data_IF_118619304457
#
_entry.id   IF_118619304457
#
_cell.length_a   1.000
_cell.length_b   1.000
_cell.length_c   1.000
_cell.angle_alpha   90.00
_cell.angle_beta   90.00
_cell.angle_gamma   90.00
#
_symmetry.space_group_name_H-M   'P 1'
#
loop_
_entity.id
_entity.type
_entity.pdbx_description
1 polymer ?
#
# COMPACT_ATOMS: atom_id res chain seq x y z
N UNK A 1 -12.20 -6.51 17.36
CA UNK A 1 -12.55 -5.26 16.74
C UNK A 1 -12.35 -4.08 17.24
N UNK A 2 -12.13 -2.92 16.42
CA UNK A 2 -11.64 -1.59 16.70
C UNK A 2 -12.64 -1.36 17.55
N UNK A 3 -12.14 -0.44 18.99
CA UNK A 3 -13.46 0.17 19.93
C UNK A 3 -13.63 1.32 18.99
N UNK A 4 -15.38 1.82 19.17
CA UNK A 4 -16.00 2.66 18.43
C UNK A 4 -15.37 4.11 19.32
N UNK A 5 -14.99 4.19 20.79
CA UNK A 5 -14.15 5.95 20.73
C UNK A 5 -12.86 5.43 20.08
N UNK A 6 -11.98 4.78 19.92
CA UNK A 6 -10.52 4.71 18.89
C UNK A 6 -11.07 4.94 17.89
N UNK A 7 -12.21 4.71 16.95
CA UNK A 7 -12.93 5.19 15.87
C UNK A 7 -13.26 6.54 15.31
N UNK A 8 -13.59 7.10 16.37
CA UNK A 8 -14.16 8.38 16.82
C UNK A 8 -13.09 9.46 16.76
N UNK A 9 -12.14 8.96 17.57
CA UNK A 9 -10.41 9.79 18.08
C UNK A 9 -10.11 9.80 16.23
N UNK A 10 -10.04 8.43 15.74
CA UNK A 10 -9.08 8.72 14.49
C UNK A 10 -10.15 8.92 13.57
N UNK A 11 -11.77 9.18 13.23
CA UNK A 11 -12.21 9.98 12.52
C UNK A 11 -11.78 11.44 11.87
N UNK A 12 -11.68 11.96 13.72
CA UNK A 12 -11.08 13.35 14.01
C UNK A 12 -9.51 13.73 13.13
N UNK A 13 -8.82 12.77 12.82
CA UNK A 13 -7.69 12.74 11.69
C UNK A 13 -8.01 13.33 10.51
N UNK A 14 -9.17 12.18 10.29
CA UNK A 14 -9.03 12.74 8.48
C UNK A 14 -9.53 13.88 8.02
N UNK A 15 -9.56 14.30 6.42
CA UNK A 15 -10.05 15.39 6.19
C UNK A 15 -11.47 15.42 5.62
N UNK A 16 -11.96 16.23 5.28
CA UNK A 16 -13.92 16.33 4.99
C UNK A 16 -14.13 15.18 3.69
N UNK A 17 -13.22 15.33 2.37
CA UNK A 17 -13.39 14.53 1.58
C UNK A 17 -13.15 12.67 1.89
N UNK A 18 -12.13 12.29 2.89
CA UNK A 18 -12.62 11.14 3.19
C UNK A 18 -13.16 10.74 4.76
N UNK A 19 -13.46 11.49 5.02
CA UNK A 19 -14.91 11.33 6.07
C UNK A 19 -16.18 11.11 5.30
N UNK A 20 -16.46 11.83 3.90
CA UNK A 20 -17.70 11.77 3.38
C UNK A 20 -17.57 10.50 2.60
N UNK A 21 -16.25 9.77 2.39
CA UNK A 21 -16.27 8.64 1.60
C UNK A 21 -16.43 7.33 2.28
N UNK A 22 -15.93 7.59 3.86
CA UNK A 22 -16.51 6.71 5.00
C UNK A 22 -17.88 6.55 5.31
N UNK A 23 -18.63 7.59 5.42
CA UNK A 23 -19.93 8.18 5.23
C UNK A 23 -20.37 7.13 4.75
N UNK A 24 -20.49 7.23 3.41
CA UNK A 24 -20.77 6.47 1.75
C UNK A 24 -20.34 4.64 2.12
N UNK A 25 -19.84 4.35 3.19
CA UNK A 25 -19.55 3.10 3.04
C UNK A 25 -21.23 2.50 3.74
N UNK A 26 -21.79 1.52 3.46
CA UNK A 26 -23.07 0.37 4.28
C UNK A 26 -22.32 -0.46 5.09
N UNK A 27 -21.10 -0.88 5.00
CA UNK A 27 -20.64 -2.04 5.50
C UNK A 27 -19.80 -1.35 6.83
N UNK A 28 -20.19 -1.55 8.01
CA UNK A 28 -19.11 -0.88 9.33
C UNK A 28 -17.68 -1.77 9.09
N UNK A 29 -17.47 -3.11 8.89
CA UNK A 29 -16.30 -3.00 8.72
C UNK A 29 -15.51 -2.57 8.02
N UNK A 30 -15.77 -2.00 6.55
CA UNK A 30 -15.38 -1.72 5.20
C UNK A 30 -15.06 0.15 5.84
N UNK A 31 -16.26 0.61 6.76
CA UNK A 31 -16.41 2.33 7.40
C UNK A 31 -14.98 2.52 8.08
N UNK A 32 -14.83 1.24 9.33
CA UNK A 32 -13.80 1.34 10.05
C UNK A 32 -12.48 1.12 9.28
N UNK A 33 -12.01 0.11 8.61
CA UNK A 33 -10.79 0.14 8.05
C UNK A 33 -10.62 0.98 6.81
N UNK A 34 -11.57 1.96 6.12
CA UNK A 34 -11.25 2.98 6.28
C UNK A 34 -10.44 4.20 6.54
N UNK A 35 -11.57 4.40 7.83
CA UNK A 35 -11.65 5.43 8.72
C UNK A 35 -9.81 5.23 9.67
N UNK A 36 -9.53 3.88 10.57
CA UNK A 36 -8.23 3.65 10.60
C UNK A 36 -7.27 3.69 9.57
N UNK A 37 -7.37 2.96 8.00
CA UNK A 37 -6.00 3.07 7.27
C UNK A 37 -5.46 4.58 6.94
N UNK A 38 -6.75 5.06 7.12
CA UNK A 38 -6.30 6.75 6.39
C UNK A 38 -5.97 7.70 7.66
N UNK A 39 -6.50 7.38 9.01
CA UNK A 39 -6.11 8.49 10.00
C UNK A 39 -4.79 7.92 10.23
N UNK A 40 -4.53 6.61 10.45
CA UNK A 40 -2.63 6.13 10.19
C UNK A 40 -1.63 7.00 9.48
N UNK A 41 -2.16 6.40 8.12
CA UNK A 41 -1.04 7.05 7.11
C UNK A 41 -1.02 8.18 7.29
N UNK A 42 -2.07 9.62 8.00
CA UNK A 42 -1.79 10.55 8.05
C UNK A 42 -1.38 11.21 9.05
N UNK A 43 -1.22 10.14 10.40
CA UNK A 43 -0.57 10.17 11.66
C UNK A 43 0.99 10.08 11.46
N UNK A 44 1.16 8.85 10.49
CA UNK A 44 2.43 8.73 10.16
C UNK A 44 3.72 9.60 9.30
N UNK A 45 2.49 9.94 8.42
CA UNK A 45 3.16 11.26 7.44
C UNK A 45 3.34 12.70 8.27
N UNK A 46 2.74 12.71 9.28
CA UNK A 46 2.91 14.06 10.28
C UNK A 46 4.11 13.50 11.29
N UNK A 47 4.58 12.43 10.96
CA UNK A 47 6.26 12.27 11.81
C UNK A 47 7.08 12.47 10.71
N UNK A 48 6.55 12.69 9.50
CA UNK A 48 8.19 13.10 8.82
C UNK A 48 7.84 14.63 8.47
N UNK A 49 6.45 15.22 8.53
CA UNK A 49 6.41 16.66 7.84
C UNK A 49 6.21 17.78 9.15
N UNK A 50 5.58 17.02 10.60
CA UNK A 50 5.38 17.96 11.45
C UNK A 50 3.92 18.29 11.13
N UNK A 51 3.36 19.24 12.19
CA UNK A 51 1.70 19.85 12.12
C UNK A 51 0.84 18.52 12.76
N UNK A 52 -0.28 18.52 12.29
CA UNK A 52 -1.57 18.08 12.51
C UNK A 52 -2.08 17.23 11.45
N UNK A 53 -2.76 16.33 11.68
CA UNK A 53 -3.26 15.46 10.52
C UNK A 53 -4.10 15.96 9.53
N UNK A 54 -4.79 16.78 10.24
CA UNK A 54 -6.05 17.33 9.58
C UNK A 54 -5.52 18.19 8.65
N UNK A 55 -3.84 19.13 8.33
CA UNK A 55 -3.35 19.76 7.87
C UNK A 55 -2.65 19.51 6.48
N UNK A 56 -2.72 17.97 6.55
CA UNK A 56 -1.89 17.73 5.70
C UNK A 56 -3.19 17.40 4.44
N UNK A 57 -2.55 17.81 3.20
CA UNK A 57 -3.39 18.36 1.60
C UNK A 57 -3.05 17.31 1.15
N UNK A 58 -3.56 16.31 1.06
CA UNK A 58 -3.63 14.65 0.01
C UNK A 58 -3.83 14.97 -0.61
N UNK A 59 -3.92 14.72 -2.20
CA UNK A 59 -4.48 14.66 -3.60
C UNK A 59 -4.54 13.47 -4.19
N UNK A 60 -5.15 13.78 -5.32
CA UNK A 60 -4.95 12.32 -6.44
C UNK A 60 -4.61 12.97 -7.43
N UNK A 61 -3.32 12.01 -7.92
CA UNK A 61 -3.39 11.95 -9.71
C UNK A 61 -4.10 11.44 -10.30
N UNK A 62 -4.09 11.85 -11.65
CA UNK A 62 -6.01 11.18 -12.59
C UNK A 62 -5.68 9.18 -12.55
N UNK A 63 -4.77 8.86 -11.99
CA UNK A 63 -5.01 7.23 -12.33
C UNK A 63 -5.15 6.90 -10.58
N UNK A 64 -5.53 8.31 -9.54
CA UNK A 64 -5.78 7.68 -7.90
C UNK A 64 -5.19 7.89 -7.48
N UNK A 65 -3.55 7.63 -7.48
CA UNK A 65 -2.78 7.60 -6.40
C UNK A 65 -2.66 8.89 -5.45
N UNK A 66 -2.93 8.46 -4.43
CA UNK A 66 -2.89 9.66 -3.27
C UNK A 66 -1.38 10.41 -2.97
N UNK A 67 -1.29 11.63 -2.88
CA UNK A 67 0.37 12.77 -3.31
C UNK A 67 -0.17 13.70 -2.19
N UNK A 68 1.16 14.19 -1.71
CA UNK A 68 0.95 15.46 -1.01
C UNK A 68 1.05 16.02 -1.64
N UNK A 69 0.34 17.32 -1.90
CA UNK A 69 0.09 19.08 -1.79
C UNK A 69 1.46 19.75 -1.26
N UNK A 70 2.47 20.21 -2.00
CA UNK A 70 2.85 20.91 -1.69
C UNK A 70 4.60 20.61 -2.02
N UNK A 71 5.74 20.71 -1.25
CA UNK A 71 6.59 20.96 -2.16
C UNK A 71 8.13 19.99 -0.91
N UNK A 72 7.17 19.18 -0.21
CA UNK A 72 7.93 18.55 0.60
C UNK A 72 8.83 17.50 0.38
N UNK A 73 9.07 17.31 -0.79
CA UNK A 73 9.53 16.15 -1.76
C UNK A 73 9.22 14.80 -1.05
N UNK A 74 8.72 14.72 -0.17
CA UNK A 74 8.18 13.09 0.31
C UNK A 74 7.34 12.36 -1.07
N UNK A 75 6.83 11.04 -0.79
CA UNK A 75 6.65 10.38 -1.78
C UNK A 75 6.17 9.56 -0.47
N UNK A 76 4.81 8.87 -0.96
CA UNK A 76 4.07 7.49 0.04
C UNK A 76 3.06 6.79 -1.07
N UNK A 77 3.23 5.77 -0.73
CA UNK A 77 1.49 4.74 -1.08
C UNK A 77 1.65 3.61 0.18
N UNK A 78 -0.23 4.01 -0.34
CA UNK A 78 -0.59 2.45 0.66
C UNK A 78 -1.70 1.59 0.00
N UNK A 79 -1.86 0.59 0.75
CA UNK A 79 -2.35 -0.46 0.31
C UNK A 79 -3.53 -0.95 1.96
N UNK A 80 -4.16 -2.11 1.50
CA UNK A 80 -4.82 -2.48 2.50
C UNK A 80 -5.25 -3.77 1.78
N UNK A 81 -5.18 -4.75 2.67
CA UNK A 81 -6.13 -6.47 2.43
C UNK A 81 -6.46 -7.10 3.64
N UNK A 82 -7.54 -7.57 3.46
CA UNK A 82 -8.21 -8.13 4.69
C UNK A 82 -8.19 -6.84 6.10
N UNK A 83 -7.07 -7.16 7.21
CA UNK A 83 -7.22 -6.38 8.51
C UNK A 83 -5.93 -5.86 8.25
N UNK A 84 -4.83 -5.69 7.23
CA UNK A 84 -3.55 -4.97 7.43
C UNK A 84 -3.31 -3.93 6.52
N UNK A 85 -3.24 -2.77 7.17
CA UNK A 85 -2.47 -1.71 6.01
C UNK A 85 -1.26 -1.71 6.22
N UNK A 86 -1.05 -1.34 4.56
CA UNK A 86 0.65 -1.18 4.68
C UNK A 86 1.08 0.24 3.41
N UNK A 87 1.95 1.02 4.28
CA UNK A 87 2.03 2.31 3.92
C UNK A 87 4.03 1.97 3.59
N UNK A 88 4.17 2.53 2.38
CA UNK A 88 5.67 3.28 2.00
C UNK A 88 5.53 4.66 2.04
N UNK A 89 6.94 4.84 2.39
CA UNK A 89 7.04 6.45 2.82
C UNK A 89 8.97 6.35 2.55
N UNK A 90 8.58 7.36 1.04
CA UNK A 90 10.30 7.68 0.40
C UNK A 90 10.91 9.49 0.49
N UNK A 91 11.66 9.47 0.66
CA UNK A 91 12.36 11.20 1.65
C UNK A 91 12.25 11.90 -0.89
N UNK A 92 12.14 11.11 -1.86
CA UNK A 92 12.90 11.55 -3.23
C UNK A 92 12.45 10.90 -4.29
N UNK A 93 12.07 9.14 -4.12
CA UNK A 93 11.72 7.92 -5.04
C UNK A 93 10.18 8.11 -4.98
N UNK A 94 10.20 8.08 -6.15
CA UNK A 94 8.51 7.42 -6.49
C UNK A 94 8.66 6.10 -5.78
N UNK A 95 7.35 5.86 -5.03
CA UNK A 95 7.29 4.29 -3.94
C UNK A 95 5.72 3.61 -4.54
N UNK A 96 5.89 2.65 -4.80
CA UNK A 96 4.35 1.82 -4.56
C UNK A 96 4.53 0.75 -4.04
N UNK A 97 3.37 0.06 -3.00
CA UNK A 97 3.52 -0.90 -2.11
C UNK A 97 2.24 -1.80 -2.39
N UNK A 98 2.03 -2.65 -2.10
CA UNK A 98 1.18 -4.08 -2.36
C UNK A 98 0.81 -5.03 -0.74
N UNK A 99 -0.08 -5.20 -0.57
CA UNK A 99 0.24 -6.70 0.28
C UNK A 99 -1.59 -7.28 0.00
N UNK A 100 -1.58 -8.66 -0.38
CA UNK A 100 -2.51 -9.54 -0.50
C UNK A 100 -2.37 -10.72 0.31
N UNK A 101 -3.91 -11.16 0.66
CA UNK A 101 -3.89 -12.44 1.27
C UNK A 101 -3.58 -13.56 0.39
N UNK A 102 -2.62 -14.48 0.91
CA UNK A 102 -2.61 -15.89 0.09
C UNK A 102 -4.21 -16.51 -0.09
N UNK A 103 -4.91 -17.08 -1.03
CA UNK A 103 -5.80 -17.17 -1.22
C UNK A 103 -5.92 -18.29 -2.62
N UNK A 104 -6.14 -19.38 -2.44
CA UNK A 104 -6.56 -20.31 -3.49
C UNK A 104 -7.23 -19.85 -4.97
N UNK A 105 -8.37 -18.88 -4.89
CA UNK A 105 -8.81 -18.07 -5.52
C UNK A 105 -7.96 -17.08 -6.36
N UNK A 106 -7.47 -16.49 -5.80
CA UNK A 106 -6.76 -15.71 -6.50
C UNK A 106 -5.66 -15.49 -7.49
N UNK A 107 -5.18 -16.85 -7.55
CA UNK A 107 -4.34 -17.67 -8.64
C UNK A 107 -5.01 -17.55 -9.77
N UNK A 108 -6.61 -18.20 -10.03
CA UNK A 108 -6.79 -18.22 -11.46
C UNK A 108 -7.75 -16.81 -11.74
N UNK A 109 -7.16 -15.84 -11.10
CA UNK A 109 -8.02 -14.28 -11.14
C UNK A 109 -6.95 -13.52 -11.78
N UNK A 110 -5.93 -14.15 -11.38
CA UNK A 110 -4.49 -12.74 -11.81
C UNK A 110 -3.67 -13.21 -12.62
N UNK A 111 -3.79 -14.37 -13.00
CA UNK A 111 -3.23 -15.45 -13.96
C UNK A 111 -3.19 -14.62 -15.86
N UNK A 112 -4.67 -14.62 -16.01
CA UNK A 112 -4.80 -13.45 -16.74
C UNK A 112 -3.79 -12.23 -17.10
N UNK A 113 -3.13 -11.56 -16.26
CA UNK A 113 -2.30 -10.38 -16.03
C UNK A 113 -0.83 -10.97 -16.36
N UNK A 114 -0.66 -12.30 -15.79
CA UNK A 114 0.67 -12.87 -15.83
C UNK A 114 1.34 -13.21 -17.38
N UNK A 115 2.91 -13.17 -17.72
CA UNK A 115 3.01 -13.61 -19.13
C UNK A 115 3.30 -14.69 -18.71
N UNK A 116 3.80 -15.11 -19.92
CA UNK A 116 3.97 -16.84 -20.30
C UNK A 116 5.29 -16.96 -19.28
N UNK A 117 6.23 -16.55 -19.12
CA UNK A 117 7.23 -16.73 -18.14
C UNK A 117 7.12 -16.37 -16.56
N UNK A 118 6.19 -16.24 -16.00
CA UNK A 118 5.34 -15.76 -14.83
C UNK A 118 4.28 -16.82 -14.85
N UNK A 119 4.03 -17.62 -15.74
CA UNK A 119 2.86 -18.52 -15.30
C UNK A 119 4.05 -19.81 -15.26
N UNK A 120 4.84 -19.76 -15.40
CA UNK A 120 5.86 -21.37 -15.54
C UNK A 120 6.44 -21.01 -14.08
N UNK A 121 6.72 -20.00 -13.68
CA UNK A 121 7.00 -19.84 -12.18
C UNK A 121 6.56 -20.41 -10.71
N UNK A 122 4.48 -20.40 -11.22
CA UNK A 122 3.44 -21.36 -10.83
C UNK A 122 3.60 -22.58 -10.61
N UNK A 123 4.40 -23.48 -11.55
CA UNK A 123 4.41 -24.99 -11.96
C UNK A 123 5.37 -25.39 -11.87
N UNK A 124 6.12 -24.78 -10.98
CA UNK A 124 8.13 -25.08 -10.43
C UNK A 124 7.38 -25.97 -9.05
N UNK A 125 8.88 -26.73 -8.45
CA UNK A 125 8.98 -26.93 -6.91
C UNK A 125 9.38 -25.83 -6.56
N UNK A 126 8.65 -25.28 -6.19
CA UNK A 126 8.42 -23.84 -5.20
C UNK A 126 7.83 -23.86 -3.93
N UNK A 127 7.24 -22.38 -3.54
CA UNK A 127 6.32 -22.12 -2.74
C UNK A 127 4.96 -22.59 -3.14
N UNK A 128 3.93 -23.36 -2.50
CA UNK A 128 2.34 -23.19 -3.29
C UNK A 128 2.24 -22.30 -3.93
N UNK A 129 1.19 -22.66 -4.94
CA UNK A 129 0.52 -21.87 -6.13
C UNK A 129 0.34 -20.87 -5.67
N UNK A 130 -0.86 -20.65 -4.51
CA UNK A 130 -1.44 -19.08 -4.32
C UNK A 130 -0.49 -18.88 -3.90
N UNK A 131 0.67 -18.82 -2.92
CA UNK A 131 2.09 -17.81 -2.28
C UNK A 131 2.29 -17.24 -3.13
N UNK A 132 3.26 -17.91 -4.37
CA UNK A 132 3.57 -17.62 -5.56
C UNK A 132 2.77 -16.86 -6.18
N UNK A 133 1.69 -17.20 -6.53
CA UNK A 133 0.57 -16.21 -7.36
C UNK A 133 0.45 -14.51 -6.86
N UNK A 134 0.47 -15.01 -5.33
CA UNK A 134 -0.28 -13.40 -4.55
C UNK A 134 1.30 -12.72 -4.43
N UNK A 135 3.01 -13.22 -4.52
CA UNK A 135 3.59 -13.03 -4.08
C UNK A 135 4.05 -12.02 -6.28
N UNK A 136 4.30 -12.63 -7.08
CA UNK A 136 3.60 -12.09 -8.39
C UNK A 136 2.78 -11.01 -8.53
N UNK A 137 1.85 -10.93 -7.97
CA UNK A 137 0.95 -10.35 -8.31
C UNK A 137 0.63 -8.81 -7.53
N UNK A 138 1.19 -8.89 -6.09
CA UNK A 138 2.33 -7.65 -5.28
C UNK A 138 3.19 -7.04 -6.03
N UNK A 139 4.02 -7.56 -6.45
CA UNK A 139 4.88 -7.08 -7.41
C UNK A 139 4.24 -6.20 -8.29
N UNK A 140 3.45 -6.87 -8.96
CA UNK A 140 3.03 -6.17 -10.40
C UNK A 140 2.28 -4.86 -9.89
N UNK A 141 1.31 -5.02 -8.34
CA UNK A 141 0.32 -4.23 -7.95
C UNK A 141 1.18 -2.81 -7.67
N UNK A 142 2.17 -3.64 -6.79
CA UNK A 142 3.14 -2.35 -6.35
C UNK A 142 4.24 -1.67 -7.33
N UNK A 143 4.30 -1.83 -8.80
CA UNK A 143 4.72 -0.88 -9.86
C UNK A 143 3.84 -0.19 -10.37
N UNK A 144 2.62 -1.06 -10.65
CA UNK A 144 1.62 -0.19 -11.07
C UNK A 144 0.86 1.17 -10.20
N UNK A 145 0.92 0.99 -9.18
CA UNK A 145 0.87 1.87 -7.95
C UNK A 145 2.06 3.05 -7.80
N UNK A 146 3.42 2.82 -8.07
CA UNK A 146 4.41 3.47 -8.13
C UNK A 146 4.10 4.57 -9.13
N UNK A 147 3.85 3.50 -10.61
CA UNK A 147 3.42 4.44 -11.84
C UNK A 147 2.65 5.53 -11.77
N UNK A 148 1.41 5.47 -10.93
CA UNK A 148 0.16 6.01 -11.11
C UNK A 148 -0.59 5.84 -12.22
N UNK A 149 -0.40 4.72 -12.88
CA UNK A 149 -1.67 4.42 -14.20
C UNK A 149 -2.41 3.93 -14.42
N UNK A 150 -3.01 3.99 -13.39
CA UNK A 150 -4.27 3.05 -12.40
C UNK A 150 -4.37 1.70 -12.51
N UNK A 151 -5.41 0.72 -11.81
CA UNK A 151 -5.14 -0.40 -11.79
C UNK A 151 -4.61 -1.51 -12.97
N UNK A 152 -5.45 -1.15 -13.88
CA UNK A 152 -5.93 -2.13 -15.05
C UNK A 152 -4.79 -1.86 -16.27
N UNK A 153 -4.52 -0.44 -16.20
CA UNK A 153 -3.76 -0.05 -17.64
C UNK A 153 -2.15 -0.59 -17.51
N UNK A 154 -1.18 -0.99 -16.43
CA UNK A 154 -0.40 -1.07 -16.39
C UNK A 154 0.26 -2.71 -16.09
N UNK A 155 -0.51 -3.46 -16.19
CA UNK A 155 -0.42 -4.91 -15.40
C UNK A 155 -0.37 -5.83 -16.60
N UNK A 156 0.46 -5.79 -18.03
CA UNK A 156 1.03 -6.76 -18.99
C UNK A 156 2.10 -6.45 -19.30
N UNK A 157 2.99 -6.13 -18.37
CA UNK A 157 4.27 -5.89 -18.04
C UNK A 157 5.04 -6.82 -17.26
N UNK A 158 6.22 -7.67 -17.56
CA UNK A 158 6.58 -8.58 -16.79
C UNK A 158 7.36 -8.32 -15.68
N UNK A 159 7.26 -8.77 -14.48
CA UNK A 159 7.85 -8.87 -12.93
C UNK A 159 8.19 -10.43 -12.95
N UNK A 160 9.40 -10.31 -13.37
CA UNK A 160 10.55 -11.60 -13.23
C UNK A 160 10.83 -11.87 -11.90
N UNK A 161 11.29 -13.14 -11.83
CA UNK A 161 11.80 -13.24 -10.18
C UNK A 161 13.27 -12.25 -9.82
N UNK A 162 13.71 -11.62 -10.81
CA UNK A 162 14.56 -10.42 -10.36
C UNK A 162 13.87 -9.57 -9.67
N UNK A 163 14.97 -8.27 -9.28
CA UNK A 163 14.91 -6.98 -7.98
C UNK A 163 14.17 -6.32 -9.33
N UNK A 164 14.39 -6.56 -10.25
CA UNK A 164 13.87 -5.35 -11.43
C UNK A 164 13.16 -5.70 -12.09
N UNK A 165 11.79 -4.21 -12.61
CA UNK A 165 10.87 -4.29 -13.83
C UNK A 165 11.14 -3.02 -14.36
N UNK A 166 10.69 -3.29 -15.78
CA UNK A 166 10.29 -2.08 -16.33
C UNK A 166 9.28 -1.27 -15.43
N UNK A 167 9.38 -0.19 -16.02
CA UNK A 167 7.88 0.78 -15.46
C UNK A 167 6.92 0.66 -16.46
N UNK A 168 5.73 0.31 -16.28
CA UNK A 168 4.55 -0.11 -17.10
C UNK A 168 4.05 1.69 -17.34
N UNK A 169 4.84 2.55 -17.45
CA UNK A 169 4.33 3.91 -17.41
C UNK A 169 5.40 4.13 -18.54
N UNK A 170 6.26 3.27 -18.90
CA UNK A 170 7.62 3.80 -19.80
C UNK A 170 8.51 4.87 -18.97
N UNK A 171 8.48 5.44 -18.21
CA UNK A 171 9.84 5.83 -17.28
C UNK A 171 10.77 5.51 -17.02
N UNK A 172 11.30 4.23 -17.04
CA UNK A 172 12.07 3.42 -17.10
C UNK A 172 12.42 2.36 -16.13
N UNK A 173 12.33 1.98 -14.63
CA UNK A 173 12.90 0.73 -14.54
C UNK A 173 12.51 1.13 -12.67
N UNK A 174 11.60 0.13 -12.00
CA UNK A 174 11.34 -0.40 -10.72
C UNK A 174 12.24 -0.76 -10.02
N UNK A 175 12.64 -0.88 -9.16
CA UNK A 175 13.40 -1.69 -7.99
C UNK A 175 12.63 -2.36 -7.37
N UNK A 176 12.41 -3.44 -7.06
CA UNK A 176 11.29 -4.59 -6.76
C UNK A 176 11.78 -4.78 -4.94
N UNK A 177 11.59 -5.19 -3.52
CA UNK A 177 11.31 -5.58 -2.91
C UNK A 177 10.26 -6.44 -2.21
N UNK A 178 10.04 -7.43 -2.47
CA UNK A 178 9.42 -8.80 -1.29
C UNK A 178 10.16 -8.16 0.62
N UNK A 179 8.25 -8.17 0.61
CA UNK A 179 8.38 -7.81 2.01
C UNK A 179 8.06 -8.49 2.84
N UNK A 180 8.72 -8.76 4.35
CA UNK A 180 7.86 -9.72 5.10
C UNK A 180 6.80 -8.93 6.05
N UNK A 181 6.20 -10.11 5.30
CA UNK A 181 4.28 -9.90 5.70
C UNK A 181 3.95 -10.71 6.65
N UNK A 182 2.92 -10.47 7.23
CA UNK A 182 2.12 -11.45 8.36
C UNK A 182 1.74 -12.85 7.40
N UNK A 183 1.33 -13.95 8.50
CA UNK A 183 1.10 -15.11 8.08
C UNK A 183 -0.10 -14.93 7.18
N UNK A 184 0.46 -15.84 5.98
CA UNK A 184 -0.88 -15.92 5.32
C UNK A 184 -1.19 -15.05 4.41
N UNK A 185 0.07 -13.75 4.05
CA UNK A 185 -0.08 -12.67 3.83
C UNK A 185 1.54 -12.31 2.41
N UNK A 186 0.93 -11.98 1.14
CA UNK A 186 2.24 -11.63 0.04
C UNK A 186 2.35 -9.73 0.69
N UNK A 187 3.57 -9.46 0.26
CA UNK A 187 3.55 -7.95 0.38
C UNK A 187 5.00 -7.51 -0.70
N UNK A 188 4.75 -6.17 -1.28
CA UNK A 188 5.94 -6.24 -1.84
C UNK A 188 5.86 -4.32 -2.21
N UNK A 189 7.38 -3.97 -2.33
CA UNK A 189 7.77 -2.37 -2.63
C UNK A 189 8.35 -2.53 -3.76
N UNK A 190 7.54 -1.55 -4.75
CA UNK A 190 8.55 -0.71 -5.85
C UNK A 190 9.07 0.63 -5.89
N UNK A 191 10.33 1.10 -5.89
CA UNK A 191 10.63 2.17 -5.69
C UNK A 191 11.40 2.47 -7.37
N UNK A 192 11.18 3.64 -7.13
CA UNK A 192 12.29 4.27 -8.81
C UNK A 192 13.33 4.29 -9.19
N UNK A 193 14.00 4.01 -10.18
CA UNK A 193 15.41 3.82 -10.43
C UNK A 193 16.04 2.25 -10.51
N UNK A 194 17.03 1.98 -10.68
CA UNK A 194 17.71 0.91 -10.86
C UNK A 194 18.43 0.83 -9.42
N UNK A 195 18.82 1.94 -8.66
CA UNK A 195 19.91 1.75 -7.60
C UNK A 195 19.44 1.44 -5.88
N UNK A 196 20.49 1.11 -5.21
CA UNK A 196 20.42 0.63 -4.19
C UNK A 196 19.71 1.05 -3.22
N UNK A 197 18.63 0.72 -2.34
CA UNK A 197 17.64 0.98 -1.47
C UNK A 197 18.10 0.42 -0.08
N UNK A 198 17.77 1.22 1.22
CA UNK A 198 17.96 0.55 2.22
C UNK A 198 15.77 0.37 3.10
N UNK A 199 15.38 -0.13 2.82
CA UNK A 199 14.31 -0.38 3.44
C UNK A 199 14.16 -1.00 4.48
N UNK A 200 13.29 0.25 5.61
CA UNK A 200 13.27 -0.05 6.73
C UNK A 200 11.38 -0.04 7.44
N UNK A 201 11.45 -1.56 8.05
CA UNK A 201 9.72 -2.07 7.57
C UNK A 201 9.74 -1.64 9.66
N UNK A 202 8.93 -0.80 9.94
CA UNK A 202 7.89 -0.78 11.28
C UNK A 202 6.65 -1.60 11.19
N UNK A 203 6.25 -1.95 12.33
CA UNK A 203 5.18 -2.37 12.43
C UNK A 203 4.18 -1.42 13.76
N UNK A 204 3.14 -0.51 13.13
CA UNK A 204 2.27 -0.05 13.58
C UNK A 204 1.21 -0.68 14.55
N UNK A 205 0.71 -0.71 15.50
CA UNK A 205 -0.41 -1.15 16.08
C UNK A 205 -1.06 0.04 16.56
N UNK A 206 -2.68 0.00 15.87
CA UNK A 206 -3.94 0.86 17.04
C UNK A 206 -3.49 0.77 18.19
N UNK A 207 -3.49 1.85 18.82
CA UNK A 207 -3.66 1.43 20.66
C UNK A 207 -5.28 1.06 20.52
N UNK A 208 -5.57 0.48 21.91
CA UNK A 208 -6.85 -0.31 22.69
C UNK A 208 -7.24 1.26 23.13
N UNK A 209 -6.85 2.11 23.12
CA UNK A 209 -7.50 3.27 24.01
C UNK A 209 -6.93 4.57 23.36
N UNK A 210 -8.13 5.29 23.53
CA UNK A 210 -8.63 7.23 22.31
C UNK A 210 -7.18 7.67 23.08
N UNK A 211 -7.32 7.74 24.37
CA UNK A 211 -5.96 8.63 25.13
C UNK A 211 -4.88 8.75 24.99
N UNK A 212 -3.98 7.18 24.31
CA UNK A 212 -3.09 7.63 23.85
C UNK A 212 -2.77 8.18 22.39
N UNK A 213 -4.06 7.89 21.53
CA UNK A 213 -3.83 8.87 20.27
C UNK A 213 -4.00 10.35 19.92
N UNK A 214 -4.49 10.86 21.48
CA UNK A 214 -4.62 12.94 21.77
C UNK A 214 -3.19 12.87 22.22
N UNK A 215 -2.40 12.01 22.79
CA UNK A 215 -0.84 12.18 22.85
C UNK A 215 -0.05 12.16 21.97
N UNK A 216 0.45 13.03 21.51
CA UNK A 216 1.39 14.29 20.34
C UNK A 216 2.49 12.65 20.84
N UNK A 217 2.97 11.63 20.92
CA UNK A 217 3.24 10.26 20.99
C UNK A 217 2.75 8.74 20.55
N UNK A 218 1.97 9.27 19.63
CA UNK A 218 1.78 8.05 19.16
C UNK A 218 3.13 7.26 17.87
N UNK A 219 3.51 6.51 18.32
CA UNK A 219 5.42 6.27 18.15
C UNK A 219 5.51 6.15 16.66
#
# INVERSE_FOLDING_TARGET
MVEPEVVEVLSGCLDAAERERAAGFRDDRRRTGHIVAHAAARLILCRYLGGGPRRLRLRRENGGKPYLDGTSGLRFNMTHSGEWVLLAVSGRREVGVDVEKVEERLAPLVLRYFTAAERRLLTGTGPPRAAAAARLWTRKEACVKAAGVGMFAGLGFEVADGPVARDPGGGGVWRIHDLAAPPGYAAALAVSGAGGVRVRSRRWRLPHNARVLTDRRIP
#
